data_IF_064528908819
#
_entry.id   IF_064528908819
#
_cell.length_a   1.000
_cell.length_b   1.000
_cell.length_c   1.000
_cell.angle_alpha   90.00
_cell.angle_beta   90.00
_cell.angle_gamma   90.00
#
_symmetry.space_group_name_H-M   'P 1'
#
loop_
_entity.id
_entity.type
_entity.pdbx_description
1 polymer ?
#
# COMPACT_ATOMS: atom_id res chain seq x y z
N UNK A 1 12.22 11.76 -0.20
CA UNK A 1 10.91 11.92 0.36
C UNK A 1 10.52 13.19 0.48
N UNK A 2 9.39 12.99 1.56
CA UNK A 2 8.60 14.41 1.95
C UNK A 2 9.03 14.59 3.71
N UNK A 3 8.93 15.59 4.29
CA UNK A 3 9.36 15.49 5.90
C UNK A 3 7.96 16.07 6.20
N UNK A 4 7.04 15.40 7.33
CA UNK A 4 5.68 15.95 7.79
C UNK A 4 5.76 16.48 8.69
N UNK A 5 5.13 17.78 9.72
CA UNK A 5 4.96 18.17 10.70
C UNK A 5 3.61 18.19 10.52
N UNK A 6 2.79 17.66 11.36
CA UNK A 6 1.01 17.44 11.28
C UNK A 6 0.68 17.79 12.76
N UNK A 7 -0.33 18.86 12.70
CA UNK A 7 -0.95 19.02 13.83
C UNK A 7 -2.25 18.39 14.50
N UNK A 8 -2.79 17.62 14.89
CA UNK A 8 -4.25 17.01 14.72
C UNK A 8 -4.38 17.45 16.06
N UNK A 9 -5.78 18.10 16.17
CA UNK A 9 -6.74 19.36 16.71
C UNK A 9 -7.98 18.13 17.07
N UNK A 10 -8.48 18.51 18.54
CA UNK A 10 -9.62 18.07 18.82
C UNK A 10 -9.32 16.79 19.05
N UNK A 11 -8.60 16.38 19.57
CA UNK A 11 -8.03 14.94 19.33
C UNK A 11 -8.54 14.22 20.62
N UNK A 12 -9.12 13.38 20.25
CA UNK A 12 -10.51 12.64 21.10
C UNK A 12 -9.91 11.38 21.14
N UNK A 13 -10.00 10.65 22.84
CA UNK A 13 -9.17 9.23 22.97
C UNK A 13 -7.80 9.42 24.26
N UNK A 14 -8.02 8.29 24.71
CA UNK A 14 -6.77 7.99 25.82
C UNK A 14 -5.74 8.23 25.20
N UNK A 15 -5.01 9.12 25.65
CA UNK A 15 -3.42 9.13 25.28
C UNK A 15 -2.74 7.92 25.17
N UNK A 16 -3.04 7.23 26.46
CA UNK A 16 -1.99 6.25 26.19
C UNK A 16 -2.36 4.94 25.05
N UNK A 17 -3.61 4.97 24.76
CA UNK A 17 -4.08 4.18 23.17
C UNK A 17 -3.29 4.44 22.22
N UNK A 18 -3.55 5.81 22.04
CA UNK A 18 -2.34 6.74 20.99
C UNK A 18 -1.35 6.65 20.75
N UNK A 19 -0.54 6.67 22.09
CA UNK A 19 1.00 6.49 22.06
C UNK A 19 0.90 4.79 21.74
N UNK A 20 0.43 4.30 22.41
CA UNK A 20 0.30 2.44 21.93
C UNK A 20 0.33 2.18 20.37
N UNK A 21 -0.69 2.97 19.90
CA UNK A 21 -0.30 2.94 18.18
C UNK A 21 0.70 3.60 17.60
N UNK A 22 0.70 4.49 18.20
CA UNK A 22 2.20 5.28 17.10
C UNK A 22 3.16 4.50 17.95
N UNK A 23 3.69 3.62 19.02
CA UNK A 23 4.67 2.71 18.94
C UNK A 23 4.40 1.57 17.92
N UNK A 24 3.34 0.97 17.88
CA UNK A 24 3.18 -0.03 17.06
C UNK A 24 3.43 0.46 15.41
N UNK A 25 3.15 2.00 15.26
CA UNK A 25 3.71 2.10 13.56
C UNK A 25 5.16 2.56 13.34
N UNK A 26 5.73 2.96 14.74
CA UNK A 26 6.87 2.93 14.68
C UNK A 26 7.91 1.53 14.86
N UNK A 27 7.12 0.67 15.04
CA UNK A 27 7.64 -0.65 15.07
C UNK A 27 7.58 -1.69 14.11
N UNK A 28 6.39 -1.51 13.36
CA UNK A 28 6.21 -2.38 12.74
C UNK A 28 5.76 -1.83 11.10
N UNK A 29 5.98 -0.41 11.10
CA UNK A 29 5.42 0.39 9.94
C UNK A 29 4.15 0.43 9.85
N UNK A 30 3.32 0.53 8.79
CA UNK A 30 1.94 0.39 7.76
C UNK A 30 1.35 0.23 6.83
N UNK A 31 0.45 -0.92 6.32
CA UNK A 31 0.06 -1.37 5.26
C UNK A 31 0.19 0.20 3.93
N UNK A 32 0.47 -0.09 3.33
CA UNK A 32 0.86 0.24 2.38
C UNK A 32 -0.30 1.12 1.26
N UNK A 33 -1.44 0.94 1.39
CA UNK A 33 -2.35 1.40 0.78
C UNK A 33 -2.17 2.42 -0.29
N UNK A 34 -3.00 2.58 -1.43
CA UNK A 34 -3.25 3.37 -2.18
C UNK A 34 -4.15 4.17 -1.50
N UNK A 35 -4.33 5.80 -1.39
CA UNK A 35 -5.26 6.73 -0.87
C UNK A 35 -6.41 6.87 -1.89
N UNK A 36 -7.71 6.99 -1.48
CA UNK A 36 -8.31 7.51 -1.99
C UNK A 36 -8.19 8.34 -3.11
N UNK A 37 -7.65 9.16 -2.97
CA UNK A 37 -7.31 10.73 -3.86
C UNK A 37 -6.19 9.78 -5.52
N UNK A 38 -6.26 8.23 -5.34
CA UNK A 38 -5.47 7.92 -6.52
C UNK A 38 -6.68 7.19 -7.21
N UNK A 39 -7.89 7.11 -6.69
CA UNK A 39 -8.68 6.50 -7.66
C UNK A 39 -9.97 7.84 -7.98
N UNK A 40 -9.63 8.84 -8.10
CA UNK A 40 -10.32 10.16 -8.31
C UNK A 40 -11.47 10.70 -7.39
N UNK A 41 -12.76 11.32 -8.50
CA UNK A 41 -13.29 11.88 -6.83
C UNK A 41 -14.72 10.58 -6.98
N UNK A 42 -14.62 10.52 -5.75
CA UNK A 42 -15.80 9.30 -5.73
C UNK A 42 -15.45 8.00 -6.23
N UNK A 43 -14.20 7.79 -6.30
CA UNK A 43 -13.53 6.46 -6.71
C UNK A 43 -13.73 6.09 -8.24
N UNK A 44 -14.47 6.81 -8.89
CA UNK A 44 -14.83 7.13 -10.58
C UNK A 44 -13.85 6.49 -11.59
N UNK A 45 -12.40 6.36 -10.99
CA UNK A 45 -11.59 6.35 -12.10
C UNK A 45 -11.69 4.73 -12.34
N UNK A 46 -11.80 3.88 -11.42
CA UNK A 46 -12.06 2.26 -11.72
C UNK A 46 -13.00 1.52 -12.54
N UNK A 47 -14.18 2.63 -12.57
CA UNK A 47 -15.35 2.48 -13.56
C UNK A 47 -14.65 2.92 -15.01
N UNK A 48 -14.63 4.15 -14.49
CA UNK A 48 -14.06 4.38 -16.17
C UNK A 48 -12.39 4.17 -16.61
N UNK A 49 -11.54 2.96 -15.90
CA UNK A 49 -10.54 2.63 -16.55
C UNK A 49 -11.57 0.96 -17.06
N UNK A 50 -12.67 0.56 -16.33
CA UNK A 50 -13.29 -0.64 -17.17
C UNK A 50 -13.85 -0.19 -18.50
N UNK A 51 -14.80 1.21 -18.51
CA UNK A 51 -15.12 2.24 -19.45
C UNK A 51 -14.01 1.99 -20.48
N UNK A 52 -12.84 2.08 -20.11
CA UNK A 52 -11.52 2.34 -21.31
C UNK A 52 -11.36 1.23 -21.59
N UNK A 53 -11.13 0.59 -21.19
CA UNK A 53 -10.97 -1.22 -21.50
C UNK A 53 -12.10 -1.73 -22.27
N UNK A 54 -13.17 -1.82 -22.29
CA UNK A 54 -14.15 -1.94 -23.61
C UNK A 54 -14.33 -0.92 -24.49
N UNK A 55 -13.32 -0.07 -24.50
CA UNK A 55 -13.28 0.63 -26.14
C UNK A 55 -13.97 2.06 -25.52
N UNK A 56 -13.85 2.81 -24.91
CA UNK A 56 -14.16 4.09 -24.42
C UNK A 56 -12.72 5.17 -25.04
N UNK A 57 -12.80 5.57 -26.21
CA UNK A 57 -11.65 6.71 -26.76
C UNK A 57 -11.36 7.61 -24.94
N UNK A 58 -10.11 7.67 -24.39
CA UNK A 58 -9.64 8.31 -23.53
C UNK A 58 -8.19 9.17 -24.07
N UNK A 59 -8.15 10.20 -23.37
CA UNK A 59 -6.80 11.11 -23.78
C UNK A 59 -5.98 10.23 -23.73
N UNK A 60 -4.46 10.64 -23.74
CA UNK A 60 -3.11 10.02 -23.47
C UNK A 60 -2.85 10.44 -22.12
N UNK A 61 -3.21 11.14 -21.50
CA UNK A 61 -2.79 11.39 -19.97
C UNK A 61 -3.94 10.65 -19.31
N UNK A 62 -5.63 10.98 -19.77
CA UNK A 62 -6.05 10.36 -19.11
C UNK A 62 -6.12 8.88 -18.61
N UNK A 63 -5.88 8.23 -19.84
CA UNK A 63 -5.32 7.02 -20.10
C UNK A 63 -4.28 6.72 -18.81
N UNK A 64 -2.89 7.01 -18.57
CA UNK A 64 -2.01 6.81 -17.65
C UNK A 64 -2.76 6.94 -16.51
N UNK A 65 -3.57 7.68 -16.45
CA UNK A 65 -4.10 7.61 -14.81
C UNK A 65 -5.13 6.76 -14.15
N UNK A 66 -6.07 5.98 -15.53
CA UNK A 66 -7.13 5.20 -15.34
C UNK A 66 -6.49 3.83 -15.29
N UNK A 67 -4.69 3.59 -16.03
CA UNK A 67 -3.99 2.05 -15.61
C UNK A 67 -3.63 2.48 -14.64
N UNK A 68 -3.23 3.70 -13.73
CA UNK A 68 -2.38 3.66 -12.39
C UNK A 68 -3.47 3.06 -11.79
N UNK A 69 -4.93 4.35 -11.64
CA UNK A 69 -5.88 3.35 -11.30
C UNK A 69 -6.49 2.07 -10.83
N UNK A 70 -7.15 1.80 -12.34
CA UNK A 70 -6.59 0.27 -12.42
C UNK A 70 -5.69 -1.06 -11.69
N UNK A 71 -4.61 -0.61 -11.31
CA UNK A 71 -3.36 -1.70 -10.80
C UNK A 71 -3.16 -1.38 -9.50
N UNK A 72 -4.04 0.04 -8.84
CA UNK A 72 -3.71 0.35 -7.54
C UNK A 72 -4.97 -0.56 -6.87
N UNK A 73 -5.86 -0.57 -7.05
CA UNK A 73 -7.44 -1.36 -6.71
C UNK A 73 -7.20 -2.60 -6.63
N UNK A 74 -6.25 -3.69 -7.53
CA UNK A 74 -5.89 -4.73 -7.22
C UNK A 74 -5.01 -5.03 -6.79
N UNK A 75 -3.78 -4.32 -6.25
CA UNK A 75 -3.01 -4.29 -4.95
C UNK A 75 -3.69 -4.07 -3.63
N UNK A 76 -4.78 -2.99 -3.86
CA UNK A 76 -5.21 -2.34 -2.69
C UNK A 76 -6.24 -3.96 -2.04
N UNK A 77 -6.33 -4.31 -3.00
CA UNK A 77 -7.53 -5.79 -2.83
C UNK A 77 -6.15 -6.53 -2.12
N UNK A 78 -4.98 -7.22 -2.45
CA UNK A 78 -4.64 -8.15 -2.44
C UNK A 78 -3.59 -8.04 -0.78
N UNK A 79 -3.23 -6.01 -0.53
CA UNK A 79 -3.00 -5.34 0.66
C UNK A 79 -4.15 -6.12 1.96
N UNK A 80 -5.28 -5.47 1.25
CA UNK A 80 -6.41 -5.76 2.66
C UNK A 80 -7.00 -6.74 2.90
N UNK A 81 -6.56 -8.15 2.15
CA UNK A 81 -6.24 -9.22 2.49
C UNK A 81 -5.39 -9.82 3.32
N UNK A 82 -3.85 -9.35 3.29
CA UNK A 82 -2.70 -9.85 4.06
C UNK A 82 -3.03 -9.05 4.93
N UNK A 83 -3.68 -7.51 5.21
CA UNK A 83 -3.73 -6.88 6.65
C UNK A 83 -5.38 -7.64 7.31
N UNK A 84 -6.42 -8.21 6.75
CA UNK A 84 -7.11 -8.98 7.74
C UNK A 84 -6.74 -10.48 7.84
N UNK A 85 -5.18 -11.11 7.42
CA UNK A 85 -4.81 -12.25 7.54
C UNK A 85 -3.68 -12.12 8.70
N UNK A 86 -3.61 -10.54 9.12
CA UNK A 86 -2.11 -9.66 9.88
C UNK A 86 -1.22 -10.29 9.43
N UNK A 87 -0.60 -10.64 8.18
CA UNK A 87 0.77 -11.12 7.55
C UNK A 87 1.29 -10.19 6.48
N UNK A 88 0.46 -8.97 6.37
CA UNK A 88 1.30 -7.51 5.81
C UNK A 88 2.75 -7.36 5.74
N UNK A 89 3.25 -7.40 7.04
CA UNK A 89 4.43 -7.28 7.21
C UNK A 89 5.48 -8.46 7.89
N UNK A 90 4.77 -9.82 6.92
CA UNK A 90 5.76 -10.84 7.66
C UNK A 90 6.07 -11.84 6.34
N UNK A 91 6.61 -12.81 6.79
CA UNK A 91 7.40 -13.60 5.20
C UNK A 91 6.31 -14.86 4.95
N UNK A 92 5.62 -14.86 4.02
CA UNK A 92 5.00 -16.20 3.37
C UNK A 92 5.51 -17.19 2.61
N UNK A 93 5.55 -18.10 2.47
CA UNK A 93 6.04 -19.21 1.31
C UNK A 93 6.09 -18.43 -0.23
N UNK A 94 6.75 -18.13 -0.96
CA UNK A 94 6.72 -17.68 -2.54
C UNK A 94 6.75 -16.38 -2.36
N UNK A 95 6.88 -15.24 -1.47
CA UNK A 95 7.16 -14.33 -1.02
C UNK A 95 8.00 -13.65 -2.14
N UNK A 96 7.64 -12.45 -2.86
CA UNK A 96 9.10 -11.52 -3.77
C UNK A 96 9.49 -10.74 -2.59
N UNK A 97 10.66 -10.17 -2.36
CA UNK A 97 11.04 -9.48 -1.86
C UNK A 97 11.59 -7.93 -2.50
N UNK A 98 11.41 -7.12 -1.69
CA UNK A 98 11.28 -5.47 -2.49
C UNK A 98 12.76 -5.47 -1.28
N UNK A 99 13.96 -4.61 -2.07
CA UNK A 99 14.74 -3.46 -0.78
C UNK A 99 14.35 -2.34 -0.34
N UNK A 100 14.45 -1.95 0.39
CA UNK A 100 14.06 -1.12 1.15
C UNK A 100 14.94 0.56 0.36
N UNK A 101 14.16 1.51 -0.04
CA UNK A 101 14.40 2.65 -0.92
C UNK A 101 14.64 2.26 -1.95
N UNK A 102 14.18 1.24 -2.58
CA UNK A 102 14.83 0.59 -4.37
C UNK A 102 13.62 0.27 -5.04
N UNK A 103 12.91 0.06 -6.38
CA UNK A 103 12.18 -0.65 -6.46
C UNK A 103 13.05 -2.34 -7.17
N UNK A 104 13.90 -2.44 -6.77
CA UNK A 104 14.64 -3.65 -6.85
C UNK A 104 13.79 -4.74 -6.07
N UNK A 105 13.68 -5.80 -6.64
CA UNK A 105 12.99 -7.10 -6.27
C UNK A 105 13.35 -8.08 -6.44
N UNK A 106 13.73 -9.65 -5.58
CA UNK A 106 14.25 -10.73 -5.65
C UNK A 106 13.32 -11.87 -4.98
N UNK A 107 13.45 -12.78 -5.17
CA UNK A 107 12.65 -14.15 -4.87
C UNK A 107 11.95 -14.50 -6.06
N UNK A 108 11.16 -15.32 -5.60
CA UNK A 108 10.88 -16.13 -4.48
C UNK A 108 12.43 -17.72 -4.23
N UNK A 109 12.88 -17.03 -3.01
CA UNK A 109 13.81 -17.74 -2.28
C UNK A 109 13.30 -18.59 -0.57
N UNK A 110 14.01 -20.04 -0.39
CA UNK A 110 13.65 -20.21 1.00
C UNK A 110 13.96 -19.05 2.10
N UNK A 111 12.79 -18.83 3.27
CA UNK A 111 12.70 -17.53 4.47
C UNK A 111 13.88 -18.98 5.18
N UNK A 112 15.17 -17.76 5.70
CA UNK A 112 15.66 -18.34 6.11
C UNK A 112 16.06 -17.05 7.48
N UNK A 113 17.27 -17.42 8.19
CA UNK A 113 17.63 -16.43 8.90
C UNK A 113 18.09 -15.12 8.64
N UNK A 114 18.83 -15.33 7.24
CA UNK A 114 19.21 -13.66 7.22
C UNK A 114 18.66 -13.17 6.07
N UNK A 115 17.43 -13.96 5.47
CA UNK A 115 15.97 -12.47 5.40
C UNK A 115 14.91 -12.49 6.43
N UNK A 116 14.93 -13.24 7.57
CA UNK A 116 14.69 -13.01 8.77
C UNK A 116 14.89 -11.46 9.05
N UNK A 117 16.28 -11.45 9.45
CA UNK A 117 16.95 -10.55 10.14
C UNK A 117 16.86 -9.36 9.09
N UNK A 118 16.87 -9.36 7.72
CA UNK A 118 16.57 -8.21 6.86
C UNK A 118 15.19 -7.40 6.92
N UNK A 119 14.52 -8.62 7.20
CA UNK A 119 12.79 -8.45 7.28
C UNK A 119 13.03 -7.52 8.92
N UNK A 120 13.45 -7.83 9.67
CA UNK A 120 12.94 -7.70 11.21
C UNK A 120 13.89 -5.22 10.82
N UNK A 121 15.30 -5.74 10.35
CA UNK A 121 15.87 -4.32 9.54
C UNK A 121 15.34 -3.44 8.98
N UNK A 122 13.85 -3.64 8.58
CA UNK A 122 13.28 -3.21 7.31
C UNK A 122 14.19 -3.11 5.99
N UNK A 123 15.15 -3.57 5.76
CA UNK A 123 16.26 -4.00 4.25
C UNK A 123 15.40 -4.28 3.34
N UNK A 124 14.13 -5.48 3.60
CA UNK A 124 13.71 -6.28 2.76
C UNK A 124 11.97 -5.72 2.99
N UNK A 125 10.97 -5.67 2.10
CA UNK A 125 10.02 -5.76 2.64
C UNK A 125 8.71 -6.91 1.43
N UNK A 126 7.51 -7.68 2.13
CA UNK A 126 6.61 -8.33 1.65
C UNK A 126 6.16 -7.27 0.49
N UNK A 127 5.96 -7.62 -0.94
CA UNK A 127 5.42 -7.03 -2.26
C UNK A 127 4.02 -7.53 -2.08
N UNK A 128 2.64 -6.64 -3.18
CA UNK A 128 1.74 -7.35 -3.81
C UNK A 128 2.05 -6.72 -5.14
N UNK A 129 0.93 -7.57 -6.08
CA UNK A 129 1.39 -7.29 -7.75
C UNK A 129 0.68 -5.72 -7.54
N UNK A 130 1.56 -5.10 -8.72
CA UNK A 130 0.61 -3.68 -9.65
C UNK A 130 0.20 -4.72 -11.44
N UNK A 131 -0.65 -5.23 -11.34
CA UNK A 131 -1.08 -6.10 -12.05
C UNK A 131 -0.66 -5.93 -13.79
N UNK A 132 -0.40 -7.08 -14.34
CA UNK A 132 0.09 -6.56 -15.77
C UNK A 132 0.28 -8.32 -16.61
N UNK A 133 0.41 -8.30 -17.74
CA UNK A 133 0.71 -9.27 -18.92
C UNK A 133 2.32 -10.17 -17.92
N UNK A 134 1.34 -11.50 -18.36
CA UNK A 134 2.95 -12.25 -17.90
C UNK A 134 2.34 -13.57 -16.71
N UNK A 135 3.04 -14.33 -16.28
CA UNK A 135 3.27 -14.89 -15.06
C UNK A 135 3.66 -14.07 -13.79
N UNK A 136 2.93 -14.42 -12.77
CA UNK A 136 3.42 -13.48 -11.40
C UNK A 136 4.71 -14.41 -11.19
N UNK A 137 5.21 -13.47 -10.48
CA UNK A 137 6.75 -13.89 -9.51
C UNK A 137 6.66 -14.81 -8.78
N UNK A 138 5.20 -14.42 -7.79
CA UNK A 138 5.09 -15.55 -6.43
C UNK A 138 5.06 -16.35 -7.20
N UNK A 139 5.25 -17.13 -6.02
CA UNK A 139 5.06 -18.64 -5.88
C UNK A 139 3.85 -19.38 -4.75
N UNK A 140 3.67 -20.55 -4.35
CA UNK A 140 3.51 -20.97 -3.24
C UNK A 140 1.74 -20.43 -2.90
N UNK A 141 1.96 -20.20 -1.55
CA UNK A 141 0.47 -19.54 -0.09
C UNK A 141 0.86 -17.76 -0.80
N UNK A 142 1.58 -17.09 -1.62
CA UNK A 142 1.57 -16.05 -1.58
C UNK A 142 1.06 -15.16 -3.10
N UNK A 143 1.61 -16.65 -4.20
CA UNK A 143 0.44 -16.65 -5.50
C UNK A 143 -0.66 -17.25 -5.29
N UNK A 144 -1.24 -18.09 -4.28
CA UNK A 144 -2.84 -18.28 -4.25
C UNK A 144 -3.49 -17.43 -3.79
N UNK A 145 -2.75 -16.34 -2.04
CA UNK A 145 -3.13 -15.04 -1.85
C UNK A 145 -3.77 -14.10 -2.98
N UNK A 146 -2.77 -13.82 -3.78
CA UNK A 146 -2.99 -12.80 -4.52
C UNK A 146 -3.84 -12.72 -5.18
N UNK A 147 -4.09 -14.34 -6.07
CA UNK A 147 -4.84 -14.87 -7.36
C UNK A 147 -6.87 -14.93 -6.31
N UNK A 148 -6.25 -15.25 -5.81
CA UNK A 148 -7.80 -15.31 -4.72
C UNK A 148 -8.61 -14.02 -4.27
N UNK A 149 -8.11 -12.86 -3.66
CA UNK A 149 -7.97 -11.51 -3.55
C UNK A 149 -8.51 -11.08 -5.01
N UNK A 150 -8.14 -11.71 -6.38
CA UNK A 150 -8.89 -11.03 -7.21
C UNK A 150 -9.54 -11.75 -8.19
N UNK A 151 -10.83 -12.53 -7.34
CA UNK A 151 -11.88 -13.35 -8.48
C UNK A 151 -13.05 -12.60 -8.62
N UNK A 152 -13.38 -11.74 -7.74
CA UNK A 152 -14.84 -10.70 -8.15
C UNK A 152 -14.51 -10.36 -9.88
N UNK A 153 -16.15 -10.15 -10.13
CA UNK A 153 -16.04 -9.95 -11.53
C UNK A 153 -15.27 -8.36 -12.35
N UNK A 154 -15.05 -7.45 -11.29
CA UNK A 154 -14.52 -6.10 -11.71
C UNK A 154 -12.96 -6.64 -11.61
N UNK A 155 -12.56 -7.24 -10.87
CA UNK A 155 -11.18 -7.44 -10.73
C UNK A 155 -10.74 -8.28 -11.84
N UNK A 156 -11.63 -9.16 -12.41
CA UNK A 156 -11.19 -10.21 -13.21
C UNK A 156 -11.53 -9.32 -14.70
N UNK A 157 -12.28 -8.16 -14.70
CA UNK A 157 -12.31 -7.45 -15.94
C UNK A 157 -10.84 -6.68 -15.62
N UNK A 158 -10.35 -5.94 -14.73
CA UNK A 158 -9.87 -4.83 -14.42
C UNK A 158 -8.10 -5.79 -15.01
N UNK A 159 -8.17 -7.06 -14.67
CA UNK A 159 -6.78 -7.76 -14.94
C UNK A 159 -6.88 -7.84 -16.24
N UNK A 160 -8.01 -8.58 -17.24
CA UNK A 160 -7.44 -8.84 -18.60
C UNK A 160 -7.56 -7.53 -19.46
N UNK A 161 -8.23 -6.37 -18.68
CA UNK A 161 -8.05 -4.80 -19.23
C UNK A 161 -6.53 -4.56 -19.17
N UNK A 162 -5.62 -4.54 -17.93
CA UNK A 162 -4.47 -4.42 -17.71
C UNK A 162 -3.61 -5.09 -19.03
N UNK A 163 -3.88 -6.46 -18.90
CA UNK A 163 -3.27 -7.22 -19.73
C UNK A 163 -3.03 -6.85 -21.28
N UNK A 164 -4.32 -6.71 -21.84
CA UNK A 164 -5.07 -6.09 -23.12
C UNK A 164 -4.20 -4.53 -23.50
N UNK A 165 -3.89 -4.38 -22.24
CA UNK A 165 -3.13 -2.79 -22.34
C UNK A 165 -1.49 -3.12 -22.69
N UNK A 166 -1.05 -4.39 -22.64
CA UNK A 166 0.52 -4.60 -22.46
C UNK A 166 0.90 -3.78 -20.98
N UNK A 167 0.77 -3.87 -19.84
CA UNK A 167 0.72 -3.31 -18.47
C UNK A 167 2.31 -4.63 -18.46
N UNK A 168 2.92 -4.45 -18.23
CA UNK A 168 4.38 -5.37 -17.28
C UNK A 168 3.97 -5.72 -16.03
N UNK A 169 4.00 -6.78 -15.75
CA UNK A 169 4.14 -6.76 -14.06
C UNK A 169 4.88 -6.35 -13.28
N UNK A 170 4.36 -5.69 -12.28
CA UNK A 170 5.72 -5.01 -11.27
C UNK A 170 5.31 -5.69 -10.13
N UNK A 171 6.11 -5.00 -8.44
CA UNK A 171 5.39 -4.94 -7.88
C UNK A 171 6.07 -3.95 -6.95
N UNK A 172 5.06 -3.78 -5.62
CA UNK A 172 5.05 -2.50 -4.20
C UNK A 172 5.11 -3.56 -3.23
N UNK A 173 6.11 -2.80 -2.45
CA UNK A 173 6.01 -2.78 -1.08
C UNK A 173 4.36 -2.55 -0.49
N UNK A 174 4.05 -3.76 0.74
CA UNK A 174 3.04 -3.85 1.29
C UNK A 174 2.86 -3.04 2.23
N UNK A 175 4.59 -3.08 2.99
CA UNK A 175 4.94 -2.09 4.37
C UNK A 175 5.17 -0.94 3.79
N UNK A 176 4.70 0.15 4.38
CA UNK A 176 5.45 1.86 4.36
C UNK A 176 5.84 2.22 5.82
N UNK A 177 7.13 2.20 5.92
CA UNK A 177 7.77 2.69 6.99
C UNK A 177 7.74 4.45 7.36
N UNK A 178 7.50 5.23 8.17
CA UNK A 178 7.66 6.36 8.79
C UNK A 178 8.48 6.18 9.11
N UNK A 179 10.22 7.07 8.61
CA UNK A 179 11.30 7.21 8.85
C UNK A 179 11.19 8.72 9.77
N UNK A 180 11.86 8.43 11.07
CA UNK A 180 12.35 9.37 11.89
C UNK A 180 11.04 10.40 12.92
N UNK A 181 10.20 8.94 13.17
CA UNK A 181 8.80 9.41 13.46
C UNK A 181 9.06 9.49 15.48
N UNK A 182 8.45 10.78 15.33
CA UNK A 182 8.42 11.64 16.81
C UNK A 182 7.32 12.05 17.25
N UNK A 183 6.42 12.13 18.39
CA UNK A 183 5.33 13.22 18.92
C UNK A 183 5.26 13.80 19.72
N UNK A 184 4.72 14.47 20.39
CA UNK A 184 4.51 15.45 21.26
C UNK A 184 2.91 16.26 21.40
N UNK A 185 2.41 15.96 22.86
CA UNK A 185 1.03 16.63 23.10
C UNK A 185 1.43 18.41 24.02
N UNK A 186 1.89 18.93 22.90
CA UNK A 186 1.08 20.37 23.24
C UNK A 186 0.07 20.70 24.15
N UNK A 187 -0.81 20.30 24.03
CA UNK A 187 -2.06 20.40 24.88
C UNK A 187 -2.91 19.10 25.02
N UNK A 188 -3.67 18.54 25.98
CA UNK A 188 -4.26 17.54 26.29
C UNK A 188 -5.14 17.12 25.05
N UNK A 189 -5.67 17.92 23.93
CA UNK A 189 -6.79 17.89 22.88
C UNK A 189 -5.31 18.28 21.26
N UNK A 190 -4.27 18.15 21.52
CA UNK A 190 -3.27 18.32 20.24
C UNK A 190 -2.46 17.60 20.33
N UNK A 191 -2.09 17.06 19.38
CA UNK A 191 -0.99 15.77 18.88
C UNK A 191 -0.22 16.06 18.32
N UNK A 192 0.95 16.66 18.35
CA UNK A 192 2.00 17.33 17.32
C UNK A 192 2.72 16.04 16.40
N UNK A 193 3.09 15.42 15.57
CA UNK A 193 2.97 14.94 14.66
C UNK A 193 4.40 14.57 13.39
N UNK A 194 5.72 14.03 14.19
CA UNK A 194 6.24 14.33 12.83
C UNK A 194 7.09 13.59 12.49
N UNK A 195 7.11 12.95 10.91
CA UNK A 195 8.07 11.70 10.31
C UNK A 195 8.45 12.03 8.82
N UNK A 196 8.95 11.39 8.21
CA UNK A 196 9.32 11.73 6.66
C UNK A 196 8.63 9.77 6.13
N UNK A 197 8.36 10.33 4.86
CA UNK A 197 7.84 9.42 3.78
C UNK A 197 8.85 9.51 2.81
N UNK A 198 8.93 8.34 2.29
CA UNK A 198 9.16 7.65 0.59
C UNK A 198 8.63 8.47 -0.59
N UNK A 199 9.04 9.17 -1.41
CA UNK A 199 8.43 9.70 -2.63
C UNK A 199 6.65 8.53 -3.15
N UNK A 200 5.78 9.42 -3.45
CA UNK A 200 4.81 8.76 -3.99
C UNK A 200 4.15 7.81 -2.71
N UNK A 201 4.22 8.31 -1.37
CA UNK A 201 3.48 7.99 -0.16
C UNK A 201 2.71 8.90 0.29
N UNK A 202 1.47 9.10 1.02
CA UNK A 202 0.88 10.22 1.97
C UNK A 202 0.61 9.67 3.07
N UNK A 203 0.68 11.35 3.82
CA UNK A 203 0.35 11.23 5.55
C UNK A 203 -0.70 10.36 5.79
N UNK A 204 -2.19 10.28 4.65
CA UNK A 204 -2.87 9.79 5.62
C UNK A 204 -2.95 8.45 5.47
N UNK A 205 -1.96 7.86 5.05
CA UNK A 205 -1.73 6.68 5.17
C UNK A 205 -1.54 6.18 6.81
N UNK A 206 -0.88 7.09 6.87
CA UNK A 206 0.07 6.80 8.59
C UNK A 206 -1.31 7.17 9.46
N UNK A 207 -2.06 8.74 9.19
CA UNK A 207 -2.98 9.33 10.04
C UNK A 207 -3.88 8.21 10.62
N UNK A 208 -4.50 7.15 9.12
CA UNK A 208 -5.82 6.34 9.41
C UNK A 208 -4.96 4.95 10.17
N UNK A 209 -4.27 4.91 10.39
CA UNK A 209 -3.11 3.80 11.67
C UNK A 209 -3.60 4.24 12.81
N UNK A 210 -3.93 5.85 13.05
CA UNK A 210 -4.04 6.27 14.40
C UNK A 210 -5.07 6.24 14.94
N UNK A 211 -6.20 6.57 13.77
CA UNK A 211 -7.78 6.87 14.12
C UNK A 211 -8.48 7.66 13.69
N UNK A 212 -9.72 7.67 13.35
CA UNK A 212 -9.96 8.56 12.08
C UNK A 212 -9.83 10.15 12.38
N UNK A 213 -10.02 10.44 11.21
CA UNK A 213 -9.45 11.75 10.78
C UNK A 213 -10.94 12.56 9.94
N UNK A 214 -11.65 13.67 10.97
CA UNK A 214 -12.41 14.08 10.26
C UNK A 214 -11.91 15.82 10.13
N UNK A 215 -12.11 16.66 8.72
CA UNK A 215 -12.02 17.48 8.11
C UNK A 215 -10.76 18.06 7.92
N UNK A 216 -9.70 17.52 7.61
CA UNK A 216 -8.68 17.32 7.00
C UNK A 216 -8.55 18.32 5.35
N UNK A 217 -9.16 19.72 5.62
CA UNK A 217 -8.78 20.15 4.78
C UNK A 217 -7.55 21.02 4.05
#
# INVERSE_FOLDING_TARGET
GNRFVLVLRDVEGEHAAIEGRLRAIQARGVPNFFGEQRFGRHGDNVAQAIAMFRGRRVKREERSLLLSAARSVLFNHVLARRVADDTWDRALDGEVWMLDGSRSVFGPEPFDDALAARLAAFDIHPTGPLWGEGELRTTGAVRELELAAMTDEESLAVRAGLEDARMKQERRALRLRPMQMAWEWPAHDVLRLTFELPPGSYATTVLAQIGDIVGAA
#
